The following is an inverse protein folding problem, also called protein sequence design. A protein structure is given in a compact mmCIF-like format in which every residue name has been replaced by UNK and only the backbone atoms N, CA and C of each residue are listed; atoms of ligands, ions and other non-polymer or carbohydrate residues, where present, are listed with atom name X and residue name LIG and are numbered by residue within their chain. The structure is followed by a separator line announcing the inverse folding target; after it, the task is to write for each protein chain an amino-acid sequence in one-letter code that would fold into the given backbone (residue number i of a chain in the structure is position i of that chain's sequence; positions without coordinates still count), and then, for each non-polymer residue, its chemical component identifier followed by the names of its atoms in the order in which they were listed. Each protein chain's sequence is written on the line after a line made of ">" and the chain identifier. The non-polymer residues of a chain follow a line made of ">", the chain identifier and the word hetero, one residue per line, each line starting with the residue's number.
data_IF_711380858472
#
_entry.id   IF_711380858472
#
_cell.length_a   1.000
_cell.length_b   1.000
_cell.length_c   1.000
_cell.angle_alpha   90.00
_cell.angle_beta   90.00
_cell.angle_gamma   90.00
#
_symmetry.space_group_name_H-M   'P 1'
#
loop_
_entity.id
_entity.type
_entity.pdbx_description
1 polymer ?
#
# COMPACT_ATOMS: atom_id res chain seq x y z
N UNK A 1 -47.05 40.71 -65.84
CA UNK A 1 -47.42 40.98 -64.37
C UNK A 1 -45.48 40.47 -63.85
N UNK A 2 -44.51 41.35 -63.61
CA UNK A 2 -43.26 41.31 -63.46
C UNK A 2 -42.83 41.63 -61.76
N UNK A 3 -43.90 42.38 -61.01
CA UNK A 3 -43.79 42.79 -59.87
C UNK A 3 -43.92 41.89 -58.81
N UNK A 4 -44.52 41.06 -58.76
CA UNK A 4 -45.16 39.55 -58.27
C UNK A 4 -43.44 38.78 -58.12
N UNK A 5 -42.46 38.72 -59.15
CA UNK A 5 -41.77 38.14 -59.21
C UNK A 5 -40.38 38.72 -58.47
N UNK A 6 -40.18 39.68 -58.70
CA UNK A 6 -39.11 40.81 -57.89
C UNK A 6 -39.28 40.33 -56.32
N UNK A 7 -40.48 40.70 -55.78
CA UNK A 7 -41.10 40.67 -54.24
C UNK A 7 -40.77 39.47 -53.78
N UNK A 8 -40.79 38.47 -54.17
CA UNK A 8 -40.48 36.79 -53.87
C UNK A 8 -38.70 36.87 -53.97
N UNK A 9 -38.34 37.24 -54.42
CA UNK A 9 -36.58 36.91 -54.34
C UNK A 9 -36.07 37.89 -53.43
N UNK A 10 -36.39 39.06 -52.80
CA UNK A 10 -35.95 40.00 -51.67
C UNK A 10 -36.50 39.15 -50.64
N UNK A 11 -37.99 38.91 -50.19
CA UNK A 11 -38.23 37.64 -49.68
C UNK A 11 -37.23 36.23 -48.53
N UNK A 12 -36.77 35.90 -50.44
CA UNK A 12 -35.93 34.93 -49.79
C UNK A 12 -34.34 35.18 -49.52
N UNK A 13 -34.16 36.68 -49.56
CA UNK A 13 -32.76 36.96 -49.95
C UNK A 13 -32.73 37.29 -48.19
N UNK A 14 -34.03 38.19 -47.77
CA UNK A 14 -34.01 38.84 -46.55
C UNK A 14 -33.62 37.39 -45.72
N UNK A 15 -34.45 36.25 -45.82
CA UNK A 15 -34.07 35.05 -44.96
C UNK A 15 -33.41 34.27 -45.34
N UNK A 16 -32.50 34.59 -45.96
CA UNK A 16 -31.17 33.66 -45.99
C UNK A 16 -29.83 35.28 -45.16
N UNK A 17 -30.44 36.45 -45.16
CA UNK A 17 -29.42 37.38 -44.75
C UNK A 17 -29.42 36.61 -43.00
N UNK A 18 -31.26 36.93 -42.63
CA UNK A 18 -31.56 36.63 -41.23
C UNK A 18 -30.83 35.61 -40.39
N UNK A 19 -30.93 34.49 -41.62
CA UNK A 19 -30.54 32.64 -41.32
C UNK A 19 -28.71 33.16 -40.80
N UNK A 20 -28.23 33.85 -41.47
CA UNK A 20 -26.70 33.88 -41.51
C UNK A 20 -26.20 34.78 -40.22
N UNK A 21 -27.26 36.03 -39.98
CA UNK A 21 -27.12 36.85 -39.14
C UNK A 21 -27.27 36.21 -37.66
N UNK A 22 -27.99 34.99 -37.19
CA UNK A 22 -28.53 34.27 -36.18
C UNK A 22 -27.19 32.92 -36.18
N UNK A 23 -26.72 32.86 -37.15
CA UNK A 23 -25.10 32.24 -37.28
C UNK A 23 -24.17 32.51 -36.71
N UNK A 24 -24.12 33.56 -36.99
CA UNK A 24 -23.03 34.58 -36.52
C UNK A 24 -23.14 34.84 -35.35
N UNK A 25 -24.33 35.27 -34.60
CA UNK A 25 -24.20 35.45 -33.17
C UNK A 25 -24.17 34.59 -32.43
N UNK A 26 -24.45 33.46 -32.86
CA UNK A 26 -24.11 32.06 -32.18
C UNK A 26 -22.87 31.69 -32.66
N UNK A 27 -22.14 31.87 -33.05
CA UNK A 27 -20.84 31.27 -33.47
C UNK A 27 -19.88 32.46 -32.44
N UNK A 28 -19.84 34.02 -32.35
CA UNK A 28 -19.42 34.60 -31.47
C UNK A 28 -19.44 34.34 -29.94
N UNK A 29 -20.95 34.02 -28.97
CA UNK A 29 -20.87 33.43 -28.16
C UNK A 29 -20.20 32.45 -27.69
N UNK A 30 -19.89 31.77 -28.94
CA UNK A 30 -19.33 30.30 -28.45
C UNK A 30 -17.71 30.67 -28.41
N UNK A 31 -17.63 31.82 -29.08
CA UNK A 31 -16.28 32.27 -28.84
C UNK A 31 -15.32 32.60 -27.84
N UNK A 32 -16.53 33.26 -27.47
CA UNK A 32 -16.66 34.12 -25.30
C UNK A 32 -16.37 33.13 -24.90
N UNK A 33 -16.78 32.00 -25.10
CA UNK A 33 -17.36 31.04 -24.24
C UNK A 33 -15.51 30.09 -23.87
N UNK A 34 -15.25 30.05 -25.44
CA UNK A 34 -13.89 29.30 -25.46
C UNK A 34 -12.47 30.54 -25.04
N UNK A 35 -12.45 31.46 -25.07
CA UNK A 35 -11.92 32.95 -24.50
C UNK A 35 -11.62 32.40 -22.87
N UNK A 36 -13.05 32.29 -22.27
CA UNK A 36 -13.05 32.43 -21.15
C UNK A 36 -12.62 31.04 -20.55
N UNK A 37 -12.93 29.88 -21.05
CA UNK A 37 -12.38 28.33 -20.93
C UNK A 37 -10.85 28.37 -21.18
N UNK A 38 -10.19 29.48 -21.99
CA UNK A 38 -8.49 29.02 -22.25
C UNK A 38 -7.75 30.19 -20.92
N UNK A 39 -8.36 30.80 -20.44
CA UNK A 39 -7.89 32.21 -19.35
C UNK A 39 -8.06 30.77 -18.05
N UNK A 40 -8.99 30.37 -17.99
CA UNK A 40 -9.44 28.84 -16.48
C UNK A 40 -7.68 28.37 -16.63
N UNK A 41 -7.87 27.55 -18.35
CA UNK A 41 -6.82 27.01 -18.21
C UNK A 41 -5.35 27.42 -17.67
N UNK A 42 -5.22 28.53 -18.11
CA UNK A 42 -3.94 29.10 -18.48
C UNK A 42 -3.56 29.75 -16.96
N UNK A 43 -5.02 30.16 -16.12
CA UNK A 43 -5.01 30.29 -14.40
C UNK A 43 -4.25 29.13 -14.00
N UNK A 44 -4.95 27.97 -14.44
CA UNK A 44 -4.06 26.54 -13.80
C UNK A 44 -3.24 26.00 -14.22
N UNK A 45 -2.29 26.41 -14.74
CA UNK A 45 -1.24 25.90 -15.51
C UNK A 45 -0.11 26.73 -14.76
N UNK A 46 -0.14 28.07 -14.33
CA UNK A 46 0.59 28.88 -13.62
C UNK A 46 0.46 28.54 -11.86
N UNK A 47 -0.62 28.20 -11.37
CA UNK A 47 -1.02 27.15 -10.11
C UNK A 47 0.05 25.56 -9.92
N UNK A 48 -0.16 24.84 -10.97
CA UNK A 48 0.44 24.01 -11.35
C UNK A 48 2.15 24.49 -11.07
N UNK A 49 2.70 25.44 -12.03
CA UNK A 49 4.16 25.71 -11.73
C UNK A 49 4.25 26.33 -10.38
N UNK A 50 3.69 26.63 -9.60
CA UNK A 50 3.98 26.93 -8.60
C UNK A 50 3.85 26.23 -7.02
N UNK A 51 3.33 24.85 -7.75
CA UNK A 51 3.00 23.76 -6.87
C UNK A 51 4.48 22.85 -7.06
N UNK A 52 5.09 22.48 -8.36
CA UNK A 52 6.16 22.48 -8.97
C UNK A 52 7.40 22.55 -8.43
N UNK A 53 7.49 24.27 -7.97
CA UNK A 53 8.39 24.41 -7.09
C UNK A 53 8.42 24.85 -5.72
N UNK A 54 7.15 23.91 -5.28
CA UNK A 54 7.02 23.99 -3.86
C UNK A 54 7.35 22.74 -3.86
N UNK A 55 7.40 21.38 -4.30
CA UNK A 55 7.36 20.23 -4.32
C UNK A 55 9.43 19.84 -4.44
N UNK A 56 9.79 20.76 -5.26
CA UNK A 56 10.80 20.72 -5.45
C UNK A 56 11.96 21.07 -4.08
N UNK A 57 11.45 22.11 -3.07
CA UNK A 57 11.72 22.88 -2.60
C UNK A 57 11.82 21.81 -1.27
N UNK A 58 10.67 21.43 -0.92
CA UNK A 58 10.15 20.20 0.22
C UNK A 58 11.13 18.80 -0.22
N UNK A 59 11.25 18.41 -1.22
CA UNK A 59 11.88 17.39 -1.27
C UNK A 59 13.70 17.94 -1.26
N UNK A 60 14.33 18.74 -1.34
CA UNK A 60 15.55 19.25 -1.38
C UNK A 60 15.86 19.57 0.39
N UNK A 61 14.64 20.02 0.76
CA UNK A 61 14.28 20.02 2.63
C UNK A 61 14.18 18.32 3.26
N UNK A 62 13.80 17.60 2.56
CA UNK A 62 13.61 16.54 3.12
C UNK A 62 15.11 15.33 3.20
N UNK A 63 15.60 15.55 1.80
CA UNK A 63 17.24 15.52 1.79
C UNK A 63 18.18 15.87 2.44
N UNK A 64 17.83 16.90 3.00
CA UNK A 64 18.46 17.44 3.67
C UNK A 64 18.43 17.31 5.49
N UNK A 65 16.78 16.97 5.73
CA UNK A 65 16.67 16.37 6.79
C UNK A 65 17.49 15.10 7.30
N UNK A 66 17.26 14.26 6.26
CA UNK A 66 17.57 12.50 5.98
C UNK A 66 19.06 12.90 6.25
N UNK A 67 19.92 13.48 5.90
CA UNK A 67 21.38 13.73 5.92
C UNK A 67 21.54 14.28 7.62
N UNK A 68 20.62 15.48 8.15
CA UNK A 68 21.38 16.00 9.24
C UNK A 68 20.94 14.81 10.06
N UNK A 69 19.73 13.77 10.34
CA UNK A 69 19.55 12.52 10.86
C UNK A 69 20.22 12.04 10.69
N UNK A 70 20.91 11.55 9.80
CA UNK A 70 22.11 10.69 9.62
C UNK A 70 23.34 10.96 10.09
N UNK A 71 23.14 12.22 10.62
CA UNK A 71 24.67 13.39 11.43
C UNK A 71 24.35 12.90 12.47
N UNK A 72 23.33 13.17 13.39
CA UNK A 72 22.59 13.18 14.50
C UNK A 72 22.77 11.18 15.00
N UNK A 73 22.04 10.65 13.98
CA UNK A 73 22.73 9.12 14.38
C UNK A 73 24.10 8.89 14.56
N UNK A 74 24.86 9.26 13.46
CA UNK A 74 26.66 9.10 14.06
C UNK A 74 26.97 9.67 15.36
N UNK A 75 26.42 10.53 16.33
CA UNK A 75 26.75 11.44 16.69
C UNK A 75 26.45 11.05 18.07
N UNK A 76 25.08 10.80 18.20
CA UNK A 76 24.10 10.10 19.37
C UNK A 76 24.21 8.74 20.14
N UNK A 77 24.62 7.76 18.49
CA UNK A 77 24.87 6.46 19.09
C UNK A 77 25.83 5.83 18.40
N UNK A 78 27.15 6.51 19.48
CA UNK A 78 28.54 5.59 18.98
C UNK A 78 27.84 3.93 19.08
N UNK A 79 29.21 3.76 17.81
CA UNK A 79 28.14 2.75 17.13
C UNK A 79 26.94 2.22 16.30
N UNK A 80 27.02 2.33 15.31
CA UNK A 80 25.94 1.48 14.47
C UNK A 80 25.52 -0.09 15.54
N UNK A 81 24.68 0.44 16.18
CA UNK A 81 23.52 -0.57 16.40
C UNK A 81 22.80 -1.27 15.08
N UNK A 82 23.50 -2.05 14.20
CA UNK A 82 22.66 -3.29 13.73
C UNK A 82 21.31 -2.80 13.63
N UNK A 83 20.47 -2.34 12.98
CA UNK A 83 19.08 -2.53 13.06
C UNK A 83 18.78 -4.03 13.49
N UNK A 84 17.75 -3.90 14.43
CA UNK A 84 18.11 -5.67 15.25
C UNK A 84 17.39 -5.71 14.18
N UNK A 85 17.53 -6.80 13.66
CA UNK A 85 16.84 -7.58 12.74
C UNK A 85 16.09 -8.46 13.37
N UNK A 86 14.63 -8.17 13.43
CA UNK A 86 13.64 -8.54 14.49
C UNK A 86 12.74 -9.93 14.00
N UNK A 87 12.26 -9.65 12.54
CA UNK A 87 11.71 -10.43 11.69
C UNK A 87 12.88 -11.24 10.51
N UNK A 88 13.20 -12.51 10.80
CA UNK A 88 14.01 -12.99 9.53
C UNK A 88 13.71 -11.62 7.50
N UNK A 89 14.87 -11.86 7.29
CA UNK A 89 14.49 -11.19 6.51
C UNK A 89 14.06 -11.98 4.99
N UNK A 90 14.34 -13.21 5.44
CA UNK A 90 13.40 -14.15 4.48
C UNK A 90 13.30 -15.24 5.56
N UNK A 91 12.09 -16.04 4.61
CA UNK A 91 11.42 -17.23 5.32
C UNK A 91 12.69 -18.11 5.89
N UNK A 92 12.98 -18.60 7.60
CA UNK A 92 13.63 -19.77 8.11
C UNK A 92 13.72 -21.14 7.03
N UNK A 93 14.49 -21.55 6.54
CA UNK A 93 15.09 -22.71 5.83
C UNK A 93 15.52 -23.85 6.33
N UNK A 94 16.00 -23.63 7.50
CA UNK A 94 16.44 -24.94 8.31
C UNK A 94 15.52 -25.01 9.84
N UNK A 95 15.64 -26.13 10.16
CA UNK A 95 14.86 -26.49 11.86
C UNK A 95 16.16 -26.04 13.14
N UNK A 96 17.47 -26.02 12.31
CA UNK A 96 18.58 -25.53 13.45
C UNK A 96 18.36 -23.38 13.38
N UNK A 97 18.00 -22.59 12.04
CA UNK A 97 17.65 -21.42 11.96
C UNK A 97 16.26 -21.25 13.10
N UNK A 98 15.14 -22.02 12.61
CA UNK A 98 14.27 -21.72 13.79
C UNK A 98 14.55 -22.30 15.40
N UNK A 99 15.36 -23.07 15.62
CA UNK A 99 16.03 -23.02 17.10
C UNK A 99 16.46 -22.22 17.68
N UNK A 100 17.70 -21.54 16.48
CA UNK A 100 18.23 -20.21 16.89
C UNK A 100 17.45 -18.88 17.04
N UNK A 101 16.09 -19.22 16.22
CA UNK A 101 15.37 -17.98 16.48
C UNK A 101 14.43 -18.06 17.40
N UNK A 102 14.05 -19.23 18.13
CA UNK A 102 13.09 -19.66 18.81
C UNK A 102 14.14 -19.40 20.29
N UNK A 103 15.31 -19.81 20.46
CA UNK A 103 16.38 -19.32 21.53
C UNK A 103 16.34 -17.26 21.73
N UNK A 104 16.20 -16.60 20.46
CA UNK A 104 16.14 -14.86 20.51
C UNK A 104 15.01 -14.77 21.69
N UNK A 105 13.97 -15.63 21.27
CA UNK A 105 12.78 -15.26 21.54
C UNK A 105 12.47 -15.33 22.95
N UNK A 106 13.52 -16.34 23.67
CA UNK A 106 13.47 -15.90 24.71
C UNK A 106 13.68 -14.78 26.11
N UNK A 107 14.28 -13.61 24.58
CA UNK A 107 14.68 -12.32 25.61
C UNK A 107 13.51 -11.34 25.10
N UNK A 108 12.85 -11.01 26.22
CA UNK A 108 11.83 -10.16 26.23
C UNK A 108 11.48 -9.14 25.38
N UNK A 109 12.94 -7.97 25.25
CA UNK A 109 12.29 -6.88 24.15
C UNK A 109 12.44 -7.61 23.16
N UNK A 110 13.58 -9.04 22.73
CA UNK A 110 13.18 -8.98 21.01
C UNK A 110 11.86 -9.62 20.95
N UNK A 111 10.96 -10.38 22.05
CA UNK A 111 9.59 -10.82 21.77
C UNK A 111 8.63 -10.11 21.93
N UNK A 112 8.77 -8.68 22.15
CA UNK A 112 7.68 -7.88 21.92
C UNK A 112 8.31 -7.03 21.17
N UNK A 113 9.53 -6.93 20.80
CA UNK A 113 9.65 -6.25 19.11
C UNK A 113 8.97 -7.00 18.28
N UNK A 114 9.20 -8.31 17.99
CA UNK A 114 8.37 -9.32 17.16
C UNK A 114 7.26 -9.27 17.27
N UNK A 115 6.29 -9.09 18.45
CA UNK A 115 5.09 -8.73 17.84
C UNK A 115 4.67 -7.42 17.24
N UNK A 116 5.62 -6.23 17.99
CA UNK A 116 5.40 -4.86 17.22
C UNK A 116 5.30 -4.99 15.77
N UNK A 117 6.29 -5.60 15.02
CA UNK A 117 6.81 -5.82 13.60
C UNK A 117 5.68 -6.64 13.01
N UNK A 118 5.30 -7.72 13.51
CA UNK A 118 3.99 -8.59 13.12
C UNK A 118 2.99 -7.39 12.89
N UNK A 119 2.55 -6.61 14.08
CA UNK A 119 1.52 -5.81 13.96
C UNK A 119 1.51 -4.97 12.75
N UNK A 120 2.31 -4.41 11.93
CA UNK A 120 2.63 -3.47 10.95
C UNK A 120 2.12 -3.87 9.91
N UNK A 121 1.63 -5.35 9.85
CA UNK A 121 1.07 -5.94 8.47
C UNK A 121 -0.10 -4.84 8.42
N UNK A 122 -0.31 -5.03 6.93
CA UNK A 122 -1.53 -4.40 6.55
C UNK A 122 -2.74 -5.37 6.37
N UNK A 123 -3.02 -6.32 6.46
CA UNK A 123 -3.43 -7.45 6.74
C UNK A 123 -4.93 -7.26 7.36
N UNK A 124 -6.05 -7.49 6.75
CA UNK A 124 -7.34 -7.10 7.67
C UNK A 124 -8.05 -8.71 7.91
N UNK A 125 -7.48 -9.68 7.24
CA UNK A 125 -8.67 -10.89 6.82
C UNK A 125 -7.86 -11.53 8.21
N UNK A 126 -8.41 -11.93 9.34
CA UNK A 126 -7.42 -12.51 10.39
C UNK A 126 -6.50 -13.76 9.60
N UNK A 127 -7.16 -14.69 9.30
CA UNK A 127 -6.99 -16.02 8.79
C UNK A 127 -5.67 -15.66 7.43
N UNK A 128 -5.68 -14.94 6.89
CA UNK A 128 -5.05 -14.16 6.33
C UNK A 128 -3.56 -13.66 7.01
N UNK A 129 -3.90 -13.02 7.85
CA UNK A 129 -2.95 -12.04 8.94
C UNK A 129 -1.90 -12.84 9.48
N UNK A 130 -2.55 -14.19 10.22
CA UNK A 130 -2.07 -15.63 10.53
C UNK A 130 -1.22 -16.70 9.81
N UNK A 131 -1.48 -16.41 8.47
CA UNK A 131 -1.12 -17.51 7.16
C UNK A 131 0.15 -16.38 6.84
N UNK A 132 0.27 -15.27 6.62
CA UNK A 132 0.95 -13.99 6.39
C UNK A 132 2.27 -13.86 7.21
N UNK A 133 1.42 -13.88 8.51
CA UNK A 133 2.85 -14.24 9.90
C UNK A 133 3.81 -15.08 9.51
N UNK A 134 2.59 -16.23 9.22
CA UNK A 134 3.98 -17.80 9.84
C UNK A 134 4.72 -17.89 8.24
N UNK A 135 4.41 -17.28 7.33
CA UNK A 135 5.15 -17.26 5.62
C UNK A 135 6.50 -16.46 6.19
N UNK A 136 6.36 -15.16 6.46
CA UNK A 136 7.46 -14.39 6.80
C UNK A 136 8.22 -15.35 7.92
N UNK A 137 8.04 -16.24 8.37
CA UNK A 137 9.51 -16.24 9.42
C UNK A 137 9.53 -17.96 9.01
N UNK A 138 8.63 -18.84 8.80
CA UNK A 138 9.17 -20.36 8.40
C UNK A 138 8.37 -20.22 6.85
N UNK A 139 9.65 -20.67 5.96
CA UNK A 139 9.74 -21.88 4.75
C UNK A 139 8.37 -22.64 4.74
N UNK A 140 8.21 -23.19 3.39
CA UNK A 140 7.36 -24.37 3.43
C UNK A 140 8.05 -25.46 3.94
N UNK A 141 9.31 -25.45 3.63
CA UNK A 141 10.71 -26.46 4.12
C UNK A 141 10.49 -27.13 4.93
N UNK A 142 10.82 -25.68 6.32
CA UNK A 142 10.71 -26.19 7.56
C UNK A 142 9.19 -26.34 8.38
N UNK A 143 7.78 -25.75 7.52
CA UNK A 143 6.33 -26.01 7.86
C UNK A 143 6.23 -27.70 7.62
N UNK A 144 6.52 -28.19 6.90
CA UNK A 144 6.48 -29.63 6.38
C UNK A 144 7.36 -30.41 7.47
N UNK A 145 8.09 -29.90 8.28
CA UNK A 145 9.20 -31.22 9.53
C UNK A 145 8.86 -30.64 10.79
N UNK A 146 7.40 -29.74 10.73
CA UNK A 146 6.58 -29.23 11.70
C UNK A 146 4.73 -29.47 12.11
N UNK A 147 4.68 -29.83 13.06
CA UNK A 147 3.51 -30.07 13.22
C UNK A 147 2.76 -29.33 14.32
N UNK A 148 1.02 -29.36 15.09
CA UNK A 148 0.36 -28.52 15.89
C UNK A 148 0.94 -28.92 17.15
N UNK A 149 0.77 -30.42 17.46
CA UNK A 149 1.19 -31.24 18.49
C UNK A 149 2.19 -31.55 18.63
N UNK A 150 3.07 -31.95 17.40
CA UNK A 150 4.24 -32.87 17.57
C UNK A 150 4.31 -34.29 17.28
N UNK A 151 4.79 -34.64 16.55
CA UNK A 151 5.37 -36.47 16.61
C UNK A 151 6.48 -36.56 16.76
N UNK A 152 7.05 -37.93 16.41
CA UNK A 152 8.14 -38.31 17.00
C UNK A 152 9.48 -38.04 15.66
N UNK A 153 8.90 -37.40 14.34
CA UNK A 153 9.92 -37.28 13.57
C UNK A 153 9.52 -35.44 13.04
N UNK A 154 8.28 -34.76 13.76
CA UNK A 154 8.07 -33.63 13.72
C UNK A 154 7.91 -32.52 14.69
N UNK A 155 8.82 -31.52 14.73
CA UNK A 155 8.42 -30.83 15.86
C UNK A 155 7.09 -29.84 16.37
N UNK A 156 6.68 -29.96 18.04
CA UNK A 156 5.89 -29.37 18.15
C UNK A 156 6.25 -27.47 17.89
N UNK A 157 5.13 -27.40 17.36
CA UNK A 157 5.09 -25.92 16.80
C UNK A 157 4.22 -24.96 17.99
N UNK A 158 3.41 -25.46 18.51
CA UNK A 158 2.60 -25.18 19.54
C UNK A 158 3.19 -24.90 20.74
N UNK A 159 4.24 -25.06 21.15
CA UNK A 159 4.96 -25.09 22.14
C UNK A 159 5.75 -23.68 21.74
N UNK A 160 6.11 -23.59 20.78
CA UNK A 160 6.94 -22.39 20.47
C UNK A 160 6.21 -20.91 20.96
N UNK A 161 7.74 -20.22 21.16
CA UNK A 161 7.29 -18.57 21.31
C UNK A 161 7.10 -17.92 20.51
N UNK A 162 7.89 -18.30 19.28
CA UNK A 162 6.98 -17.97 17.98
C UNK A 162 5.55 -17.89 17.62
N UNK A 163 4.91 -19.64 18.38
CA UNK A 163 3.65 -19.08 17.74
C UNK A 163 2.79 -18.60 19.20
N UNK A 164 3.44 -18.22 20.49
CA UNK A 164 3.07 -17.24 21.68
C UNK A 164 2.72 -15.45 20.60
N UNK A 165 4.13 -15.40 20.06
CA UNK A 165 4.11 -13.90 19.56
C UNK A 165 2.97 -13.84 18.64
N UNK A 166 2.58 -14.89 17.30
CA UNK A 166 1.91 -14.47 17.06
C UNK A 166 0.34 -14.92 17.31
N UNK A 167 0.04 -15.56 18.25
CA UNK A 167 -1.19 -15.64 19.19
C UNK A 167 -1.29 -13.99 19.86
N UNK A 168 -0.36 -13.24 20.51
CA UNK A 168 -0.38 -12.21 21.60
C UNK A 168 -0.75 -11.49 20.16
N UNK A 169 -0.58 -11.34 18.99
CA UNK A 169 -1.00 -10.27 18.01
C UNK A 169 -2.14 -10.48 17.12
N UNK A 170 -2.20 -11.94 17.25
CA UNK A 170 -3.87 -12.08 16.53
C UNK A 170 -5.12 -11.52 17.73
N UNK A 171 -4.66 -12.23 19.28
CA UNK A 171 -5.15 -11.55 20.09
C UNK A 171 -5.68 -9.91 20.48
N UNK A 172 -4.53 -9.07 20.30
CA UNK A 172 -4.67 -7.40 19.96
C UNK A 172 -5.16 -7.15 18.66
N UNK A 173 -5.22 -7.82 18.44
CA UNK A 173 -5.66 -7.29 16.61
C UNK A 173 -7.58 -7.53 16.32
N UNK A 174 -7.72 -8.95 16.50
CA UNK A 174 -9.02 -9.25 16.20
C UNK A 174 -10.28 -9.74 16.83
N UNK A 175 -9.54 -9.24 18.81
CA UNK A 175 -10.58 -9.39 19.39
C UNK A 175 -11.64 -11.40 19.41
N UNK A 176 -11.01 -11.99 18.94
CA UNK A 176 -11.23 -13.77 18.77
C UNK A 176 -10.84 -14.48 19.25
N UNK A 177 -11.39 -15.90 19.70
CA UNK A 177 -11.22 -17.04 20.29
C UNK A 177 -9.85 -17.28 19.93
N UNK A 178 -8.94 -18.26 21.28
CA UNK A 178 -7.93 -18.93 20.42
C UNK A 178 -8.27 -20.02 19.41
N UNK A 179 -9.48 -20.57 19.83
CA UNK A 179 -10.00 -21.52 18.92
C UNK A 179 -9.77 -21.25 17.37
N UNK A 180 -10.04 -20.09 17.45
CA UNK A 180 -9.78 -19.37 16.12
C UNK A 180 -8.02 -19.85 14.50
N UNK A 181 -7.64 -19.20 16.04
CA UNK A 181 -6.17 -19.17 16.28
C UNK A 181 -5.85 -20.37 15.82
N UNK A 182 -5.80 -21.06 16.65
CA UNK A 182 -5.34 -23.04 16.85
C UNK A 182 -5.60 -23.76 15.36
N UNK A 183 -7.30 -22.99 14.73
CA UNK A 183 -7.17 -23.93 13.24
C UNK A 183 -6.78 -23.36 12.11
N UNK A 184 -6.52 -22.06 12.53
CA UNK A 184 -5.51 -21.50 11.08
C UNK A 184 -4.12 -22.06 11.01
N UNK A 185 -3.95 -22.25 12.14
CA UNK A 185 -2.36 -22.32 12.42
C UNK A 185 -1.95 -23.81 12.07
N UNK A 186 -2.79 -24.79 12.59
CA UNK A 186 -2.86 -26.25 12.55
C UNK A 186 -2.84 -26.53 10.94
N UNK A 187 -4.00 -25.80 10.21
CA UNK A 187 -4.26 -25.78 9.21
C UNK A 187 -3.16 -25.54 8.11
N UNK A 188 -2.35 -24.66 8.46
CA UNK A 188 -1.03 -23.84 7.78
C UNK A 188 0.11 -25.28 7.81
N UNK A 189 0.55 -25.74 8.89
CA UNK A 189 1.42 -27.07 9.41
C UNK A 189 0.67 -28.35 8.83
N UNK A 190 -0.51 -28.82 8.77
CA UNK A 190 -1.30 -29.72 8.30
C UNK A 190 -1.17 -29.90 6.67
N UNK A 191 -1.04 -29.02 5.62
CA UNK A 191 -1.06 -28.78 4.51
C UNK A 191 0.23 -28.21 4.27
N UNK A 192 1.72 -28.53 5.09
CA UNK A 192 2.88 -27.97 4.50
C UNK A 192 3.42 -28.42 3.33
N UNK A 193 3.01 -29.74 3.19
CA UNK A 193 3.69 -30.69 2.16
C UNK A 193 3.31 -30.48 0.75
N UNK A 194 2.17 -30.06 0.85
CA UNK A 194 1.38 -29.88 -0.29
C UNK A 194 1.64 -28.46 -1.08
N UNK A 195 2.68 -27.68 -0.46
CA UNK A 195 3.06 -26.16 -1.05
C UNK A 195 4.42 -26.69 -1.56
N UNK A 196 5.14 -27.63 -1.40
CA UNK A 196 6.41 -27.86 -1.63
C UNK A 196 6.42 -28.87 -3.43
N UNK A 197 5.57 -28.64 -4.14
CA UNK A 197 5.25 -29.37 -5.32
C UNK A 197 5.73 -28.42 -6.47
#
# INVERSE_FOLDING_TARGET
>A
MPFKRKSRKYICESKHINKSTSNINIIDKKMDLMLNKLDGINNLDKKMDIMINKLDRNTAEMVALRSEIGSIKAKVCGEIRKPKVVLPCQPLTTIEELDHFEHNLQEESFFKNVIAELMMSGEKAFDKWIRSSWRSIVSDEVARQCSWRGTEEKKCIRGLRVTLAIRTGFKERFLLEDADFDRVTQTFFQYAQDRVD
#
